data_IF_976657633835
#
_entry.id   IF_976657633835
#
_cell.length_a   1.000
_cell.length_b   1.000
_cell.length_c   1.000
_cell.angle_alpha   90.00
_cell.angle_beta   90.00
_cell.angle_gamma   90.00
#
_symmetry.space_group_name_H-M   'P 1'
#
loop_
_entity.id
_entity.type
_entity.pdbx_description
1 polymer ?
#
# COMPACT_ATOMS: atom_id res chain seq x y z
N UNK A 1 1.10 -8.38 -36.39
CA UNK A 1 1.94 -7.26 -35.32
C UNK A 1 2.07 -7.33 -34.04
N UNK A 2 3.23 -7.14 -33.27
CA UNK A 2 3.74 -7.08 -32.39
C UNK A 2 3.98 -5.56 -31.23
N UNK A 3 3.55 -5.60 -29.93
CA UNK A 3 3.50 -3.97 -29.62
C UNK A 3 4.65 -4.11 -28.32
N UNK A 4 4.84 -3.10 -28.01
CA UNK A 4 5.75 -2.76 -27.00
C UNK A 4 4.71 -1.68 -26.24
N UNK A 5 4.63 -1.87 -25.14
CA UNK A 5 4.60 -0.80 -24.23
C UNK A 5 5.33 -0.55 -23.23
N UNK A 6 6.02 0.66 -23.39
CA UNK A 6 7.36 0.89 -22.04
C UNK A 6 6.85 2.35 -21.01
N UNK A 7 7.13 2.00 -20.08
CA UNK A 7 6.55 2.74 -18.64
C UNK A 7 7.51 3.24 -17.98
N UNK A 8 8.35 4.18 -18.42
CA UNK A 8 9.31 4.79 -17.12
C UNK A 8 8.31 5.34 -15.76
N UNK A 9 8.33 4.66 -14.89
CA UNK A 9 7.44 4.88 -14.01
C UNK A 9 8.27 6.16 -13.20
N UNK A 10 7.72 7.74 -12.92
CA UNK A 10 7.86 8.57 -12.40
C UNK A 10 8.70 9.18 -13.65
N UNK A 11 8.62 9.62 -14.13
CA UNK A 11 9.41 10.03 -15.49
C UNK A 11 8.72 11.33 -15.49
N UNK A 12 7.65 11.85 -15.21
CA UNK A 12 7.31 13.08 -15.09
C UNK A 12 7.84 14.24 -14.14
N UNK A 13 8.47 14.97 -14.02
CA UNK A 13 8.92 15.94 -12.87
C UNK A 13 8.52 17.23 -13.09
N UNK A 14 9.24 18.25 -12.37
CA UNK A 14 8.89 19.20 -12.46
C UNK A 14 10.79 20.22 -13.20
N UNK A 15 10.90 21.58 -13.68
CA UNK A 15 11.90 22.16 -13.77
C UNK A 15 13.16 21.83 -12.52
N UNK A 16 14.17 21.78 -12.52
CA UNK A 16 15.24 21.93 -11.29
C UNK A 16 16.28 22.87 -11.38
N UNK A 17 16.36 23.52 -9.94
CA UNK A 17 17.50 24.68 -10.21
C UNK A 17 18.72 23.97 -10.99
N UNK A 18 19.37 23.17 -10.08
CA UNK A 18 20.39 22.18 -9.80
C UNK A 18 20.10 21.62 -11.31
N UNK A 19 19.46 21.48 -12.30
CA UNK A 19 19.43 20.50 -14.04
C UNK A 19 19.51 22.10 -14.63
N UNK A 20 20.04 23.65 -14.37
CA UNK A 20 19.58 24.78 -15.48
C UNK A 20 18.32 25.01 -15.74
N UNK A 21 17.22 24.58 -14.64
CA UNK A 21 15.48 25.08 -15.11
C UNK A 21 15.14 24.00 -15.90
N UNK A 22 15.34 22.90 -16.01
CA UNK A 22 15.12 21.67 -16.91
C UNK A 22 14.68 20.17 -15.90
N UNK A 23 13.74 19.96 -16.49
CA UNK A 23 13.61 18.67 -16.16
C UNK A 23 14.63 17.64 -16.19
N UNK A 24 14.59 16.68 -15.14
CA UNK A 24 15.27 15.21 -15.16
C UNK A 24 15.14 14.48 -16.47
N UNK A 25 14.71 14.19 -17.18
CA UNK A 25 14.11 13.97 -18.82
C UNK A 25 14.80 14.61 -19.69
N UNK A 26 14.57 16.41 -19.53
CA UNK A 26 15.06 17.21 -20.66
C UNK A 26 17.04 17.16 -20.46
N UNK A 27 17.68 16.92 -19.04
CA UNK A 27 18.75 17.27 -19.25
C UNK A 27 19.54 15.93 -19.12
N UNK A 28 18.63 14.83 -19.27
CA UNK A 28 19.33 13.79 -19.35
C UNK A 28 19.67 13.21 -20.88
N UNK A 29 21.00 12.54 -20.93
CA UNK A 29 21.72 12.20 -22.38
C UNK A 29 20.77 10.63 -22.56
N UNK A 30 19.60 11.05 -23.57
CA UNK A 30 18.80 9.80 -23.77
C UNK A 30 18.56 9.40 -25.41
N UNK A 31 19.64 9.73 -25.89
CA UNK A 31 19.24 9.51 -27.69
C UNK A 31 18.82 8.50 -28.11
N UNK A 32 18.05 7.18 -27.39
CA UNK A 32 17.41 6.19 -27.93
C UNK A 32 16.20 6.77 -28.00
N UNK A 33 15.66 7.44 -26.72
CA UNK A 33 14.22 8.01 -26.36
C UNK A 33 13.99 8.91 -27.81
N UNK A 34 14.89 9.69 -27.47
CA UNK A 34 15.01 11.31 -29.03
C UNK A 34 14.71 10.32 -30.20
N UNK A 35 15.22 9.17 -30.23
CA UNK A 35 15.38 8.97 -31.70
C UNK A 35 13.83 8.42 -32.14
N UNK A 36 13.00 7.44 -31.13
CA UNK A 36 11.85 7.11 -30.88
C UNK A 36 11.04 8.11 -31.21
N UNK A 37 11.01 9.43 -30.09
CA UNK A 37 9.80 10.74 -30.33
C UNK A 37 10.51 11.40 -31.81
N UNK A 38 11.29 11.47 -32.29
CA UNK A 38 11.32 11.96 -33.73
C UNK A 38 11.16 11.12 -34.82
N UNK A 39 11.23 10.13 -34.93
CA UNK A 39 10.49 8.85 -36.05
C UNK A 39 8.76 8.92 -35.35
N UNK A 40 8.41 9.24 -34.39
CA UNK A 40 6.83 8.94 -33.94
C UNK A 40 6.09 9.96 -33.90
N UNK A 41 5.00 9.54 -33.10
CA UNK A 41 4.15 10.94 -32.78
C UNK A 41 4.29 10.94 -31.23
N UNK A 42 4.41 12.47 -30.95
CA UNK A 42 4.75 12.65 -29.14
C UNK A 42 3.17 13.60 -28.74
N UNK A 43 2.79 12.83 -27.37
CA UNK A 43 1.61 13.96 -27.00
C UNK A 43 1.72 13.83 -25.46
N UNK A 44 0.79 14.30 -25.04
CA UNK A 44 0.75 14.64 -23.88
C UNK A 44 -0.72 13.47 -23.36
N UNK A 45 -0.53 12.98 -21.85
CA UNK A 45 -2.16 12.13 -21.95
C UNK A 45 -2.04 11.85 -20.50
N UNK A 46 -3.44 12.19 -19.89
CA UNK A 46 -4.06 12.44 -18.73
C UNK A 46 -4.51 10.68 -18.33
N UNK A 47 -3.64 9.86 -17.73
CA UNK A 47 -4.07 8.62 -17.46
C UNK A 47 -4.62 8.27 -16.13
N UNK A 48 -5.28 9.21 -15.18
CA UNK A 48 -5.53 9.33 -13.75
C UNK A 48 -6.87 10.40 -13.47
N UNK A 49 -8.19 9.51 -13.94
CA UNK A 49 -9.69 10.47 -13.53
C UNK A 49 -8.68 11.89 -12.67
N UNK A 50 -9.89 12.57 -12.88
CA UNK A 50 -9.56 13.82 -12.19
C UNK A 50 -10.11 13.70 -10.40
N UNK A 51 -10.90 12.67 -10.58
CA UNK A 51 -12.03 12.29 -9.03
C UNK A 51 -11.22 10.82 -8.26
N UNK A 52 -9.91 10.61 -8.89
CA UNK A 52 -9.20 8.84 -8.28
C UNK A 52 -7.70 9.80 -7.98
N UNK A 53 -6.86 9.46 -6.93
CA UNK A 53 -5.02 9.59 -6.46
C UNK A 53 -4.63 9.36 -7.73
N UNK A 54 -3.39 9.64 -8.31
CA UNK A 54 -2.57 9.40 -8.80
C UNK A 54 -1.76 8.35 -8.61
N UNK A 55 -2.37 7.28 -8.57
CA UNK A 55 -1.34 5.83 -7.56
C UNK A 55 -0.74 5.10 -8.95
N UNK A 56 -0.07 4.16 -8.71
CA UNK A 56 0.88 3.38 -9.73
C UNK A 56 -0.10 2.55 -10.34
N UNK A 57 -1.33 2.15 -9.36
CA UNK A 57 -2.71 1.03 -9.89
C UNK A 57 -3.39 1.80 -10.80
N UNK A 58 -4.31 2.64 -10.42
CA UNK A 58 -5.39 3.87 -11.20
C UNK A 58 -4.13 3.85 -12.87
N UNK A 59 -3.13 4.61 -12.76
CA UNK A 59 -2.40 5.45 -13.72
C UNK A 59 -2.41 3.73 -14.52
N UNK A 60 -1.68 2.24 -14.11
CA UNK A 60 -1.37 1.23 -14.66
C UNK A 60 -2.77 0.57 -15.43
N UNK A 61 -3.62 1.03 -14.62
CA UNK A 61 -5.53 -0.12 -15.22
C UNK A 61 -5.32 0.27 -16.23
N UNK A 62 -5.50 2.23 -16.17
CA UNK A 62 -5.79 2.89 -17.37
C UNK A 62 -5.18 2.45 -18.83
N UNK A 63 -3.62 2.45 -18.30
CA UNK A 63 -2.83 2.36 -19.51
C UNK A 63 -3.39 0.96 -20.28
N UNK A 64 -3.61 0.00 -19.43
CA UNK A 64 -4.17 -1.54 -19.82
C UNK A 64 -5.42 -0.96 -20.00
N UNK A 65 -5.99 -0.44 -20.67
CA UNK A 65 -7.49 0.43 -21.20
C UNK A 65 -8.30 -0.27 -20.23
N UNK A 66 -8.12 -0.01 -19.08
CA UNK A 66 -9.72 -0.65 -17.88
C UNK A 66 -10.54 0.22 -17.86
N UNK A 67 -11.38 1.13 -17.05
CA UNK A 67 -12.04 1.71 -16.98
C UNK A 67 -12.33 1.80 -15.43
N UNK A 68 -11.36 2.67 -14.66
CA UNK A 68 -10.98 2.57 -13.44
C UNK A 68 -11.75 3.06 -12.56
N UNK A 69 -12.70 4.19 -13.17
CA UNK A 69 -13.69 4.63 -12.09
C UNK A 69 -14.78 3.31 -12.01
N UNK A 70 -14.95 2.36 -12.48
CA UNK A 70 -15.52 0.93 -12.25
C UNK A 70 -15.00 0.00 -11.78
N UNK A 71 -13.67 -0.30 -12.77
CA UNK A 71 -13.19 -1.68 -11.77
C UNK A 71 -11.92 -1.26 -10.87
N UNK A 72 -11.45 -0.27 -10.58
CA UNK A 72 -10.77 0.08 -9.17
C UNK A 72 -11.52 -0.22 -7.93
N UNK A 73 -11.63 -1.15 -7.28
CA UNK A 73 -11.93 -1.47 -5.99
C UNK A 73 -10.81 -0.75 -4.93
N UNK A 74 -9.73 -0.83 -5.03
CA UNK A 74 -9.14 -0.80 -3.95
C UNK A 74 -7.41 -1.24 -4.61
N UNK A 75 -6.54 -0.71 -3.63
CA UNK A 75 -5.16 -1.43 -3.95
C UNK A 75 -4.91 -2.68 -3.06
N UNK A 76 -5.20 -3.31 -2.36
CA UNK A 76 -5.39 -4.34 -1.89
C UNK A 76 -5.77 -5.51 -2.52
N UNK A 77 -7.19 -5.39 -3.17
CA UNK A 77 -7.08 -6.69 -4.37
C UNK A 77 -6.35 -7.04 -5.35
N UNK A 78 -5.74 -5.92 -5.99
CA UNK A 78 -4.82 -5.73 -7.23
C UNK A 78 -3.85 -6.69 -6.33
N UNK A 79 -3.16 -6.36 -5.26
CA UNK A 79 -1.94 -7.17 -4.61
C UNK A 79 -2.18 -8.66 -4.50
N UNK A 80 -3.66 -9.00 -4.23
CA UNK A 80 -4.09 -10.06 -3.43
C UNK A 80 -4.17 -11.09 -4.85
N UNK A 81 -4.55 -10.42 -5.90
CA UNK A 81 -4.79 -11.31 -7.48
C UNK A 81 -3.16 -11.26 -7.70
N UNK A 82 -1.98 -10.47 -7.45
CA UNK A 82 -1.29 -10.62 -7.66
C UNK A 82 -0.22 -11.97 -7.21
N UNK A 83 -0.72 -12.03 -6.10
CA UNK A 83 -0.18 -13.20 -5.55
C UNK A 83 -1.07 -14.34 -5.41
N UNK A 84 -1.83 -14.38 -6.47
CA UNK A 84 -2.99 -15.46 -6.58
C UNK A 84 -3.65 -16.43 -6.01
N UNK A 85 -4.19 -14.95 -4.80
CA UNK A 85 -5.49 -15.05 -3.87
C UNK A 85 -6.55 -14.85 -4.36
N UNK A 86 -7.48 -15.25 -4.96
CA UNK A 86 -8.25 -15.15 -5.47
C UNK A 86 -9.45 -15.07 -4.07
N UNK A 87 -9.98 -13.55 -4.43
CA UNK A 87 -11.62 -13.25 -3.19
C UNK A 87 -12.71 -13.46 -4.03
N UNK A 88 -13.51 -13.93 -3.35
CA UNK A 88 -15.11 -13.89 -3.96
C UNK A 88 -15.76 -12.32 -3.85
N UNK A 89 -17.36 -12.10 -4.62
CA UNK A 89 -17.49 -10.90 -4.75
C UNK A 89 -17.93 -9.95 -3.68
N UNK A 90 -17.94 -10.80 -2.19
CA UNK A 90 -18.24 -9.94 -0.69
C UNK A 90 -17.08 -9.99 0.03
N UNK A 91 -15.69 -10.48 -0.59
CA UNK A 91 -14.51 -10.52 0.51
C UNK A 91 -13.92 -9.08 -0.11
N UNK A 92 -12.99 -8.81 1.01
CA UNK A 92 -12.51 -7.31 1.32
C UNK A 92 -11.05 -8.01 1.29
N UNK A 93 -9.90 -7.11 0.54
CA UNK A 93 -8.64 -7.09 0.54
C UNK A 93 -8.35 -5.76 1.44
N UNK A 94 -7.47 -5.67 2.53
CA UNK A 94 -6.63 -4.53 3.04
C UNK A 94 -5.39 -4.62 3.27
N UNK A 95 -4.41 -3.98 2.78
CA UNK A 95 -3.34 -4.06 2.77
C UNK A 95 -2.85 -4.05 4.47
N UNK A 96 -1.79 -4.71 4.61
CA UNK A 96 -1.71 -4.56 6.35
C UNK A 96 -0.08 -4.06 6.45
N UNK A 97 0.12 -2.92 6.72
CA UNK A 97 1.85 -2.79 6.62
C UNK A 97 2.57 -2.79 8.23
N UNK A 98 3.49 -3.03 8.66
CA UNK A 98 4.35 -3.09 10.00
C UNK A 98 4.58 -1.78 9.66
N UNK A 99 4.32 -1.27 10.93
CA UNK A 99 4.94 0.29 11.35
C UNK A 99 5.50 0.43 12.99
N UNK A 100 6.64 1.91 12.76
CA UNK A 100 6.92 1.93 13.92
C UNK A 100 5.99 3.33 14.36
N UNK A 101 5.11 3.75 15.15
CA UNK A 101 4.56 4.71 15.62
C UNK A 101 5.69 4.70 16.79
N UNK A 102 6.03 6.07 17.48
CA UNK A 102 6.28 6.66 18.32
C UNK A 102 6.06 8.14 19.04
N UNK A 103 5.46 7.93 20.34
CA UNK A 103 4.56 9.50 20.88
C UNK A 103 3.88 9.84 19.68
N UNK A 104 2.81 8.62 19.32
CA UNK A 104 1.52 8.90 18.45
C UNK A 104 2.21 9.66 17.44
N UNK A 105 3.46 9.44 16.81
CA UNK A 105 3.73 9.82 15.80
C UNK A 105 4.43 8.48 14.40
N UNK A 106 3.93 8.62 13.29
CA UNK A 106 4.45 7.36 12.38
C UNK A 106 6.20 7.77 12.18
N UNK A 107 6.59 7.15 12.85
CA UNK A 107 8.04 7.22 12.69
C UNK A 107 8.76 6.37 11.32
N UNK A 108 8.22 5.30 11.59
CA UNK A 108 8.49 4.34 10.35
C UNK A 108 7.20 3.21 9.16
N UNK A 109 6.86 3.74 8.53
CA UNK A 109 5.99 3.14 7.46
C UNK A 109 6.41 1.78 7.26
N UNK A 110 7.67 1.38 7.38
CA UNK A 110 7.96 0.15 7.21
C UNK A 110 8.88 -0.56 8.80
N UNK A 111 8.95 -0.20 9.52
CA UNK A 111 10.12 -0.62 10.53
C UNK A 111 11.24 -0.41 10.37
N UNK A 112 12.10 0.23 9.61
CA UNK A 112 13.04 0.41 8.78
C UNK A 112 13.27 -0.95 8.28
N UNK A 113 12.06 -1.06 7.10
CA UNK A 113 12.44 -2.26 5.73
C UNK A 113 12.45 -3.80 6.60
N UNK A 114 11.97 -4.00 7.79
CA UNK A 114 11.61 -5.25 8.35
C UNK A 114 11.73 -6.38 7.90
N UNK A 115 12.76 -7.39 8.55
CA UNK A 115 13.01 -8.49 7.48
C UNK A 115 11.59 -9.63 7.40
N UNK A 116 11.56 -9.71 6.37
CA UNK A 116 10.19 -11.50 5.47
C UNK A 116 9.86 -12.06 6.70
N UNK A 117 11.19 -12.34 7.25
CA UNK A 117 11.02 -13.27 8.60
C UNK A 117 10.49 -12.66 9.77
N UNK A 118 10.85 -11.86 10.07
CA UNK A 118 10.29 -11.09 11.58
C UNK A 118 8.97 -10.58 11.34
N UNK A 119 8.84 -10.20 9.84
CA UNK A 119 7.11 -9.34 9.71
C UNK A 119 6.66 -10.87 9.51
N UNK A 120 6.71 -12.03 9.06
CA UNK A 120 6.22 -13.34 8.99
C UNK A 120 5.56 -13.53 10.43
N UNK A 121 6.29 -13.49 11.21
CA UNK A 121 6.27 -13.94 12.67
C UNK A 121 5.20 -13.41 13.53
N UNK A 122 5.56 -11.91 13.14
CA UNK A 122 4.50 -11.22 13.41
C UNK A 122 3.09 -11.19 13.11
N UNK A 123 2.54 -11.45 11.98
CA UNK A 123 1.24 -11.59 11.20
C UNK A 123 1.11 -12.78 11.28
N UNK A 124 1.92 -14.02 11.61
CA UNK A 124 1.25 -15.36 12.59
C UNK A 124 0.65 -15.04 13.75
N UNK A 125 1.19 -13.95 14.67
CA UNK A 125 1.02 -13.77 15.66
C UNK A 125 -0.46 -13.51 15.83
N UNK A 126 -0.62 -12.32 15.00
CA UNK A 126 -1.67 -11.83 15.01
C UNK A 126 -3.02 -12.91 14.51
N UNK A 127 -2.82 -13.57 13.04
CA UNK A 127 -3.34 -14.78 12.38
C UNK A 127 -4.11 -15.54 13.48
N UNK A 128 -3.17 -16.04 14.68
CA UNK A 128 -3.24 -16.84 15.79
C UNK A 128 -4.18 -16.00 16.87
N UNK A 129 -4.50 -15.19 17.11
CA UNK A 129 -4.67 -14.33 18.23
C UNK A 129 -5.92 -13.36 18.37
N UNK A 130 -5.83 -13.03 16.20
CA UNK A 130 -7.33 -12.22 16.52
C UNK A 130 -8.40 -13.05 15.52
N UNK A 131 -7.90 -14.24 14.71
CA UNK A 131 -8.42 -14.49 13.85
C UNK A 131 -9.18 -15.77 13.80
N UNK A 132 -9.74 -15.84 15.59
CA UNK A 132 -10.41 -17.25 15.79
C UNK A 132 -12.05 -17.37 15.11
N UNK A 133 -12.06 -15.37 15.08
CA UNK A 133 -13.43 -15.35 14.46
C UNK A 133 -13.02 -15.84 12.42
N UNK A 134 -13.89 -16.85 12.29
CA UNK A 134 -14.01 -17.32 10.66
C UNK A 134 -13.76 -16.15 9.57
N UNK A 135 -14.08 -14.70 9.61
CA UNK A 135 -14.00 -13.52 9.00
C UNK A 135 -12.83 -13.62 8.41
N UNK A 136 -12.03 -12.88 9.61
CA UNK A 136 -10.69 -12.43 9.15
C UNK A 136 -9.00 -13.53 8.96
N UNK A 137 -9.08 -13.15 8.17
CA UNK A 137 -7.48 -13.88 7.69
C UNK A 137 -6.11 -12.91 7.16
N UNK A 138 -5.07 -13.29 7.88
CA UNK A 138 -3.69 -12.72 7.53
C UNK A 138 -2.79 -13.47 6.79
N UNK A 139 -2.43 -12.56 5.60
CA UNK A 139 -1.53 -13.30 4.30
C UNK A 139 -0.24 -12.64 4.55
N UNK A 140 0.67 -13.55 4.92
CA UNK A 140 2.28 -13.14 5.13
C UNK A 140 2.60 -12.73 4.09
N UNK A 141 3.18 -11.42 3.44
CA UNK A 141 3.75 -11.10 2.05
C UNK A 141 5.32 -10.66 2.48
N UNK A 142 5.84 -10.20 1.64
CA UNK A 142 7.45 -9.55 1.58
C UNK A 142 7.82 -8.22 2.75
N UNK A 143 8.28 -8.34 3.55
CA UNK A 143 9.15 -7.41 4.67
C UNK A 143 7.86 -6.55 5.27
N UNK A 144 7.53 -5.71 5.44
CA UNK A 144 6.36 -4.45 6.22
C UNK A 144 5.37 -5.19 5.41
N UNK A 145 5.05 -5.57 4.34
CA UNK A 145 3.84 -5.53 3.37
C UNK A 145 2.98 -6.64 3.70
N UNK A 146 1.91 -6.79 3.82
CA UNK A 146 1.24 -8.03 4.63
C UNK A 146 -0.21 -7.64 3.90
N UNK A 147 -1.31 -8.67 3.73
CA UNK A 147 -2.75 -8.71 3.46
C UNK A 147 -3.67 -8.84 4.55
N UNK A 148 -4.75 -8.32 5.10
CA UNK A 148 -5.57 -8.30 5.94
C UNK A 148 -6.74 -8.84 4.89
N UNK A 149 -7.50 -10.26 5.05
CA UNK A 149 -8.92 -10.24 4.18
C UNK A 149 -10.00 -10.48 5.30
N UNK A 150 -11.06 -9.97 4.77
CA UNK A 150 -12.41 -10.06 5.39
C UNK A 150 -12.91 -11.13 4.13
N UNK A 151 -13.12 -12.61 4.67
CA UNK A 151 -14.09 -13.58 4.27
C UNK A 151 -15.31 -13.29 4.50
N UNK A 152 -16.46 -13.58 3.15
CA UNK A 152 -17.80 -12.85 3.72
C UNK A 152 -18.05 -14.50 3.57
N UNK A 153 -18.87 -14.58 4.95
CA UNK A 153 -19.37 -16.22 5.50
C UNK A 153 -20.67 -16.01 5.15
N UNK A 154 -21.46 -15.33 3.96
CA UNK A 154 -23.00 -14.75 3.80
C UNK A 154 -23.40 -13.91 4.31
N UNK A 155 -22.61 -12.35 4.96
CA UNK A 155 -22.95 -11.34 5.06
C UNK A 155 -22.44 -10.15 4.19
N UNK A 156 -22.68 -8.95 4.53
CA UNK A 156 -21.69 -7.87 3.95
C UNK A 156 -21.19 -7.44 4.39
N UNK A 157 -20.02 -7.40 3.88
CA UNK A 157 -18.99 -6.93 4.63
C UNK A 157 -19.09 -5.23 5.44
N UNK A 158 -18.51 -5.09 6.65
CA UNK A 158 -18.67 -3.80 7.13
C UNK A 158 -18.25 -2.42 6.59
N UNK A 159 -17.52 -2.66 5.37
CA UNK A 159 -16.75 -1.81 4.47
C UNK A 159 -17.68 -1.40 3.27
N UNK A 160 -17.30 -0.13 2.48
CA UNK A 160 -17.83 0.50 1.74
C UNK A 160 -17.38 1.73 0.76
N UNK A 161 -17.98 1.74 -0.17
CA UNK A 161 -16.89 3.77 -0.09
C UNK A 161 -16.79 4.45 0.45
N UNK A 162 -17.43 4.47 1.38
CA UNK A 162 -17.10 5.66 2.54
C UNK A 162 -16.28 5.23 3.53
N UNK A 163 -15.83 4.05 3.13
CA UNK A 163 -14.63 3.60 3.86
C UNK A 163 -13.45 4.63 3.69
N UNK A 164 -12.48 4.99 4.79
CA UNK A 164 -11.40 5.83 4.13
C UNK A 164 -10.25 5.34 5.26
N UNK A 165 -9.18 4.79 4.15
CA UNK A 165 -8.38 5.05 4.82
C UNK A 165 -6.92 5.57 4.26
N UNK A 166 -5.80 5.88 5.14
CA UNK A 166 -4.51 6.42 4.53
C UNK A 166 -3.33 5.65 4.14
N UNK A 167 -2.66 5.73 3.01
CA UNK A 167 -1.35 4.96 2.81
C UNK A 167 -0.23 5.47 4.29
N UNK A 168 0.52 4.84 4.40
CA UNK A 168 1.27 4.90 6.08
C UNK A 168 2.37 5.67 5.54
N UNK A 169 3.02 5.85 3.86
CA UNK A 169 3.94 6.42 4.00
C UNK A 169 3.68 7.90 3.70
N UNK A 170 2.19 8.86 3.24
CA UNK A 170 1.66 9.69 3.24
C UNK A 170 1.91 10.59 4.55
N UNK A 171 1.83 9.82 6.03
CA UNK A 171 1.68 10.61 6.93
C UNK A 171 3.36 10.31 7.97
N UNK A 172 4.53 9.96 7.17
CA UNK A 172 5.85 10.34 7.77
C UNK A 172 6.03 11.54 8.25
N UNK A 173 6.27 11.04 9.92
CA UNK A 173 6.75 12.44 10.71
C UNK A 173 5.73 13.32 11.62
N UNK A 174 4.43 12.89 10.99
CA UNK A 174 3.42 13.58 11.36
C UNK A 174 2.49 12.42 12.47
N UNK A 175 1.55 13.08 13.63
CA UNK A 175 0.78 12.81 14.17
C UNK A 175 -0.51 11.21 13.53
N UNK A 176 -0.32 10.38 14.24
CA UNK A 176 -1.09 9.09 13.23
C UNK A 176 -2.83 9.61 13.86
N UNK A 177 -3.36 10.28 14.87
CA UNK A 177 -4.51 10.04 15.43
C UNK A 177 -5.67 10.58 14.18
N UNK A 178 -5.62 11.76 13.79
CA UNK A 178 -5.97 12.21 12.08
C UNK A 178 -6.53 11.21 11.08
N UNK A 179 -5.57 10.14 10.53
CA UNK A 179 -5.17 9.32 9.79
C UNK A 179 -5.57 8.11 9.87
N UNK A 180 -6.02 7.81 11.49
CA UNK A 180 -6.96 6.51 11.46
C UNK A 180 -8.38 6.08 10.86
N UNK A 181 -8.46 4.74 10.62
CA UNK A 181 -9.27 4.63 9.62
C UNK A 181 -10.63 5.12 9.98
N UNK A 182 -11.74 5.87 8.70
CA UNK A 182 -13.12 6.28 9.61
C UNK A 182 -13.92 5.36 8.35
N UNK A 183 -15.14 6.26 8.84
CA UNK A 183 -16.54 5.83 7.81
C UNK A 183 -17.03 4.07 8.52
N UNK A 184 -17.57 3.48 7.85
CA UNK A 184 -18.46 2.18 7.87
C UNK A 184 -17.30 1.31 8.43
N UNK A 185 -17.21 -0.14 9.38
CA UNK A 185 -16.13 -0.74 9.40
C UNK A 185 -15.06 -0.64 9.93
N UNK A 186 -14.65 0.85 9.99
CA UNK A 186 -13.51 1.44 10.79
C UNK A 186 -12.96 0.95 11.89
N UNK A 187 -14.20 0.85 12.65
CA UNK A 187 -13.74 0.36 14.08
C UNK A 187 -13.15 -0.94 14.50
N UNK A 188 -13.95 -2.00 13.40
CA UNK A 188 -13.13 -3.41 13.72
C UNK A 188 -11.54 -2.95 13.35
N UNK A 189 -11.19 -2.57 12.04
CA UNK A 189 -9.88 -2.07 11.49
C UNK A 189 -8.86 -1.71 12.51
N UNK A 190 -9.36 -0.37 13.49
CA UNK A 190 -8.76 0.37 14.39
C UNK A 190 -8.53 -0.61 16.02
N UNK A 191 -9.35 -1.51 15.89
CA UNK A 191 -9.46 -2.68 17.06
C UNK A 191 -7.86 -3.60 16.88
N UNK A 192 -8.35 -4.34 15.57
CA UNK A 192 -6.79 -5.11 15.18
C UNK A 192 -5.79 -4.51 14.98
N UNK A 193 -5.51 -2.71 14.96
CA UNK A 193 -4.68 -2.27 14.49
C UNK A 193 -4.04 -1.96 16.30
N UNK A 194 -5.12 -1.46 17.42
CA UNK A 194 -4.58 -1.64 18.80
C UNK A 194 -4.28 -2.63 19.16
N UNK A 195 -4.62 -3.89 19.12
CA UNK A 195 -4.28 -4.91 19.63
C UNK A 195 -2.94 -5.28 19.22
N UNK A 196 -2.57 -5.30 17.53
CA UNK A 196 -1.11 -5.12 17.35
C UNK A 196 0.03 -5.03 18.36
N UNK A 197 -0.18 -3.87 19.12
CA UNK A 197 0.21 -3.04 20.05
C UNK A 197 1.07 -4.29 20.76
N UNK A 198 -0.27 -4.19 21.78
CA UNK A 198 0.65 -5.29 22.42
C UNK A 198 0.84 -6.51 22.36
N UNK A 199 0.37 -7.34 21.34
CA UNK A 199 0.88 -8.71 20.92
C UNK A 199 2.31 -8.73 20.15
N UNK A 200 2.58 -7.74 19.75
CA UNK A 200 3.73 -6.89 19.29
C UNK A 200 4.99 -6.54 19.90
N UNK A 201 4.63 -6.07 21.58
CA UNK A 201 5.42 -6.60 22.45
C UNK A 201 5.73 -7.84 23.09
N UNK A 202 5.12 -8.76 22.88
CA UNK A 202 5.31 -10.09 23.36
C UNK A 202 6.28 -10.98 22.53
N UNK A 203 6.83 -10.42 21.52
CA UNK A 203 7.71 -10.90 20.26
C UNK A 203 9.14 -10.43 20.71
N UNK A 204 9.85 -11.27 21.16
CA UNK A 204 11.49 -11.29 21.70
C UNK A 204 12.17 -10.93 20.69
N UNK A 205 11.94 -11.56 19.26
CA UNK A 205 12.85 -10.65 18.52
C UNK A 205 12.71 -9.40 18.02
N UNK A 206 11.26 -9.17 18.41
CA UNK A 206 10.76 -7.30 17.75
C UNK A 206 11.43 -6.65 19.00
N UNK A 207 11.83 -6.74 20.17
CA UNK A 207 12.45 -6.41 20.48
C UNK A 207 13.92 -6.04 21.13
N UNK A 208 14.57 -7.45 20.36
CA UNK A 208 15.94 -7.47 20.27
C UNK A 208 16.08 -6.09 19.44
N UNK A 209 15.31 -5.95 18.42
CA UNK A 209 15.19 -4.69 17.42
C UNK A 209 15.96 -3.43 18.36
N UNK A 210 14.98 -3.06 19.18
CA UNK A 210 15.58 -1.82 20.16
C UNK A 210 16.59 -2.28 20.77
N UNK A 211 17.22 -3.28 21.41
CA UNK A 211 18.45 -3.50 21.99
C UNK A 211 19.36 -3.24 20.98
N UNK A 212 18.95 -3.32 19.53
CA UNK A 212 20.33 -3.39 18.52
C UNK A 212 20.52 -2.02 17.96
N UNK A 213 19.63 -1.04 18.55
CA UNK A 213 19.46 0.48 18.19
C UNK A 213 18.38 0.79 16.72
N UNK A 214 17.75 -0.66 16.47
CA UNK A 214 16.91 -0.41 15.44
C UNK A 214 15.53 -0.17 15.65
N UNK A 215 14.89 0.45 15.10
CA UNK A 215 13.11 0.91 14.98
C UNK A 215 12.44 -0.59 15.07
N UNK A 216 11.60 -0.73 16.05
CA UNK A 216 10.69 -2.27 16.54
C UNK A 216 9.21 -1.47 15.26
N UNK A 217 8.93 -2.84 15.36
CA UNK A 217 7.31 -2.75 14.57
C UNK A 217 6.43 -2.45 15.62
N UNK A 218 6.15 -1.52 16.13
CA UNK A 218 5.26 -1.42 17.00
C UNK A 218 3.33 -1.67 17.29
N UNK A 219 3.14 -1.52 15.67
CA UNK A 219 1.67 -1.93 15.09
C UNK A 219 1.69 -2.42 13.73
N UNK A 220 0.55 -2.54 13.12
CA UNK A 220 0.11 -3.15 11.93
C UNK A 220 -0.74 -1.28 11.89
N UNK A 221 -0.56 -1.25 10.53
CA UNK A 221 -1.37 -0.37 9.99
C UNK A 221 -2.58 -1.02 8.70
N UNK A 222 -3.90 -0.89 8.79
CA UNK A 222 -4.49 -1.29 7.59
C UNK A 222 -5.05 -0.39 6.75
N UNK A 223 -5.00 -0.43 5.38
CA UNK A 223 -5.12 0.48 4.14
C UNK A 223 -5.59 -0.08 2.54
N UNK A 224 -5.82 0.77 1.89
CA UNK A 224 -5.88 0.64 1.03
C UNK A 224 -7.11 -0.72 0.46
N UNK A 225 -8.39 -0.62 1.36
CA UNK A 225 -9.23 -1.74 0.68
C UNK A 225 -10.22 -1.62 0.01
N UNK A 226 -10.35 -2.89 -0.64
CA UNK A 226 -11.52 -2.84 -1.40
C UNK A 226 -11.32 -4.28 -2.14
#
# INVERSE_FOLDING_TARGET
MKYVLIIPDGAADQPQKELGNLTPLQAADIPHMDAIASAGIVGQVDHVPQSMPSGSDVGTMTLFGYDTLKYHTGRAPIEAAARGIALGENDWAIRCNLVTVEDGCMKSFTAEQITSELGAELIQLLQKECCGNNHWKFHTGVSYRNLLLYRSQNGIAPFCAETTTIPPHDILDQPIEKFLPSGPGSEELRKLMLRSVDLFLTSKKNKERTSNGELPATQIWLWGEG
#
